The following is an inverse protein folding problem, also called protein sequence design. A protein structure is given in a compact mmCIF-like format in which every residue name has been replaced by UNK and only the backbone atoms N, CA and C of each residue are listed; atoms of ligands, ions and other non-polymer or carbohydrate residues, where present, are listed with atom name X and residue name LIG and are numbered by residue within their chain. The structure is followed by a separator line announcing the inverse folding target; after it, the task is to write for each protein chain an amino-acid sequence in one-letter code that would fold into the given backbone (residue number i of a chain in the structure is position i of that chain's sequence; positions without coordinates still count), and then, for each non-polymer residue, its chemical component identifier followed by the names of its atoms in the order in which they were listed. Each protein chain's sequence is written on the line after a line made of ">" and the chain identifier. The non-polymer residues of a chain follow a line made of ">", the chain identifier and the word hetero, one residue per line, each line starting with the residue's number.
data_IF_588055156008
#
_entry.id   IF_588055156008
#
_cell.length_a   1.000
_cell.length_b   1.000
_cell.length_c   1.000
_cell.angle_alpha   90.00
_cell.angle_beta   90.00
_cell.angle_gamma   90.00
#
_symmetry.space_group_name_H-M   'P 1'
#
loop_
_entity.id
_entity.type
_entity.pdbx_description
1 polymer ?
#
# COMPACT_ATOMS: atom_id res chain seq x y z
N UNK A 1 14.04 50.95 33.99
CA UNK A 1 15.22 50.41 32.82
C UNK A 1 14.74 48.87 32.58
N UNK A 2 14.36 49.12 31.11
CA UNK A 2 14.05 47.87 30.37
C UNK A 2 15.08 47.00 30.38
N UNK A 3 15.02 45.53 30.90
CA UNK A 3 16.04 44.69 30.15
C UNK A 3 15.87 44.16 29.40
N UNK A 4 16.80 44.48 28.13
CA UNK A 4 17.05 44.13 26.69
C UNK A 4 17.31 42.77 26.61
N UNK A 5 16.15 41.73 25.64
CA UNK A 5 16.94 40.34 25.44
C UNK A 5 17.35 40.29 24.57
N UNK A 6 18.27 40.34 24.52
CA UNK A 6 18.92 39.71 23.10
C UNK A 6 19.68 38.15 22.90
N UNK A 7 18.78 37.49 22.74
CA UNK A 7 19.13 36.03 22.66
C UNK A 7 18.60 35.35 21.17
N UNK A 8 18.39 35.87 20.00
CA UNK A 8 17.71 35.03 19.37
C UNK A 8 18.63 35.05 18.01
N UNK A 9 20.30 35.37 17.97
CA UNK A 9 20.59 35.10 16.43
C UNK A 9 21.72 33.67 16.41
N UNK A 10 21.67 32.88 17.71
CA UNK A 10 22.45 31.48 17.81
C UNK A 10 21.73 30.26 17.64
N UNK A 11 20.65 30.54 17.81
CA UNK A 11 19.57 29.54 17.56
C UNK A 11 19.09 29.28 16.69
N UNK A 12 19.13 30.13 15.42
CA UNK A 12 19.05 30.22 14.06
C UNK A 12 19.59 29.71 13.62
N UNK A 13 20.77 29.63 13.50
CA UNK A 13 22.14 29.56 13.22
C UNK A 13 22.15 27.73 13.36
N UNK A 14 21.56 27.53 14.72
CA UNK A 14 21.99 25.82 14.63
C UNK A 14 20.90 25.20 14.03
N UNK A 15 19.65 25.63 13.69
CA UNK A 15 18.72 25.32 13.30
C UNK A 15 19.48 24.99 11.66
N UNK A 16 19.39 26.22 10.91
CA UNK A 16 19.89 25.92 10.03
C UNK A 16 20.62 24.54 9.58
N UNK A 17 21.78 24.57 10.43
CA UNK A 17 22.63 23.76 10.41
C UNK A 17 22.28 22.32 10.33
N UNK A 18 21.53 21.57 11.34
CA UNK A 18 20.73 20.72 11.59
C UNK A 18 19.87 20.65 10.31
N UNK A 19 19.26 20.93 9.87
CA UNK A 19 17.98 21.41 8.26
C UNK A 19 19.57 20.74 7.18
N UNK A 20 20.13 21.42 7.12
CA UNK A 20 21.33 20.92 6.14
C UNK A 20 22.12 19.99 6.08
N UNK A 21 22.44 19.51 7.39
CA UNK A 21 22.85 18.09 7.62
C UNK A 21 22.00 16.98 7.51
N UNK A 22 20.55 17.15 7.90
CA UNK A 22 19.19 16.26 8.01
C UNK A 22 19.19 15.84 6.25
N UNK A 23 19.36 16.89 5.43
CA UNK A 23 19.01 17.01 4.07
C UNK A 23 19.84 16.16 3.13
N UNK A 24 21.45 16.10 3.86
CA UNK A 24 22.87 15.40 3.55
C UNK A 24 22.14 14.00 3.34
N UNK A 25 21.76 13.67 4.47
CA UNK A 25 21.93 12.18 5.22
C UNK A 25 20.45 11.68 4.58
N UNK A 26 19.37 12.57 4.49
CA UNK A 26 18.33 11.97 3.45
C UNK A 26 18.66 11.82 2.08
N UNK A 27 19.48 12.27 1.61
CA UNK A 27 20.05 12.09 -0.32
C UNK A 27 20.94 11.42 -0.13
N UNK A 28 22.11 10.78 0.69
CA UNK A 28 23.06 10.05 1.16
C UNK A 28 22.06 8.58 1.55
N UNK A 29 21.24 8.57 1.93
CA UNK A 29 20.16 7.08 1.95
C UNK A 29 19.76 6.90 0.66
N UNK A 30 18.96 7.93 0.07
CA UNK A 30 18.37 7.89 -1.37
C UNK A 30 19.49 6.80 -2.45
N UNK A 31 20.73 7.82 -2.00
CA UNK A 31 21.75 7.52 -3.49
C UNK A 31 22.26 6.21 -3.11
N UNK A 32 22.58 5.17 -1.56
CA UNK A 32 22.64 3.97 -1.34
C UNK A 32 21.97 2.66 -1.43
N UNK A 33 20.37 3.02 -1.08
CA UNK A 33 19.43 2.26 -0.82
C UNK A 33 18.16 2.81 -1.82
N UNK A 34 18.19 3.54 -2.96
CA UNK A 34 17.26 3.60 -3.89
C UNK A 34 16.28 5.09 -3.52
N UNK A 35 15.55 5.51 -4.52
CA UNK A 35 14.47 6.23 -4.84
C UNK A 35 13.34 5.84 -3.81
N UNK A 36 13.23 6.56 -2.90
CA UNK A 36 12.15 6.19 -1.61
C UNK A 36 12.24 5.26 -0.30
N UNK A 37 13.66 5.41 -0.67
CA UNK A 37 14.08 4.44 0.56
C UNK A 37 13.96 5.07 2.17
N UNK A 38 14.20 6.36 2.17
CA UNK A 38 13.73 7.75 2.88
C UNK A 38 12.79 8.88 2.30
N UNK A 39 11.76 8.96 3.23
CA UNK A 39 10.62 10.10 2.61
C UNK A 39 10.03 11.01 4.12
N UNK A 40 9.48 12.01 3.48
CA UNK A 40 9.15 12.79 4.85
C UNK A 40 7.60 12.23 4.77
N UNK A 41 7.10 12.24 5.92
CA UNK A 41 5.24 11.96 5.88
C UNK A 41 4.67 13.16 5.15
N UNK A 42 4.32 12.84 4.05
CA UNK A 42 3.25 13.58 3.43
C UNK A 42 4.09 14.50 2.96
N UNK A 43 5.02 14.04 1.93
CA UNK A 43 5.58 14.21 0.90
C UNK A 43 4.17 13.66 -0.33
N UNK A 44 4.09 14.74 -1.37
CA UNK A 44 2.94 14.68 -2.35
C UNK A 44 3.10 13.30 -3.14
N UNK A 45 3.98 12.16 -3.08
CA UNK A 45 4.07 11.59 -4.09
C UNK A 45 2.94 10.06 -3.31
N UNK A 46 1.55 11.01 -3.92
CA UNK A 46 0.54 9.97 -4.04
C UNK A 46 1.20 8.33 -4.70
N UNK A 47 1.77 7.67 -4.13
CA UNK A 47 2.58 6.40 -4.89
C UNK A 47 0.84 5.65 -5.78
N UNK A 48 0.89 5.49 -6.83
CA UNK A 48 -0.18 4.78 -7.49
C UNK A 48 0.01 3.77 -7.20
N UNK A 49 -0.91 3.14 -6.41
CA UNK A 49 -1.33 1.56 -6.19
C UNK A 49 -2.03 0.71 -7.25
N UNK A 50 -1.23 -0.04 -7.69
CA UNK A 50 -2.19 -1.01 -8.72
C UNK A 50 -3.11 -1.57 -8.08
N UNK A 51 -4.15 -2.18 -8.54
CA UNK A 51 -5.44 -3.20 -8.24
C UNK A 51 -5.06 -4.20 -9.19
N UNK A 52 -5.82 -5.06 -7.96
CA UNK A 52 -7.07 -5.64 -8.66
C UNK A 52 -8.53 -5.99 -8.56
N UNK A 53 -9.34 -5.58 -9.54
CA UNK A 53 -10.94 -5.46 -8.82
C UNK A 53 -11.53 -6.64 -8.39
N UNK A 54 -12.21 -6.85 -7.50
CA UNK A 54 -12.73 -8.22 -6.90
C UNK A 54 -13.60 -8.50 -8.00
N UNK A 55 -14.04 -8.01 -9.02
CA UNK A 55 -15.23 -8.39 -9.64
C UNK A 55 -17.00 -8.55 -8.82
N UNK A 56 -17.09 -7.67 -8.10
CA UNK A 56 -17.85 -6.52 -7.30
C UNK A 56 -18.08 -5.24 -7.21
N UNK A 57 -18.66 -4.81 -8.39
CA UNK A 57 -18.76 -3.34 -8.08
C UNK A 57 -18.93 -2.46 -6.90
N UNK A 58 -19.47 -2.87 -5.63
CA UNK A 58 -19.81 -2.40 -4.21
C UNK A 58 -18.30 -2.60 -3.89
N UNK A 59 -18.15 -3.62 -3.77
CA UNK A 59 -16.57 -4.25 -2.94
C UNK A 59 -15.82 -3.12 -3.42
N UNK A 60 -15.28 -3.03 -4.91
CA UNK A 60 -14.43 -1.94 -5.53
C UNK A 60 -14.58 -0.38 -4.95
N UNK A 61 -16.27 -0.31 -4.77
CA UNK A 61 -16.10 1.05 -4.60
C UNK A 61 -15.48 1.38 -2.90
N UNK A 62 -16.22 0.89 -2.38
CA UNK A 62 -16.43 0.34 -0.69
C UNK A 62 -14.75 0.40 -0.54
N UNK A 63 -14.12 -0.24 -1.23
CA UNK A 63 -12.70 -0.05 -0.66
C UNK A 63 -12.04 1.78 -1.00
N UNK A 64 -12.37 1.81 -1.92
CA UNK A 64 -11.98 3.56 -2.12
C UNK A 64 -10.90 3.70 -3.76
N UNK A 65 -10.55 2.26 -3.59
CA UNK A 65 -8.85 2.49 -4.49
C UNK A 65 -9.32 1.45 -5.75
N UNK A 66 -10.64 1.08 -5.78
CA UNK A 66 -11.22 0.04 -6.99
C UNK A 66 -10.90 -1.84 -7.13
N UNK A 67 -10.10 -1.73 -6.23
CA UNK A 67 -10.10 -3.23 -5.56
C UNK A 67 -9.10 -3.12 -5.26
N UNK A 68 -8.66 -4.94 -4.83
CA UNK A 68 -7.48 -5.29 -3.77
C UNK A 68 -5.84 -4.42 -3.95
N UNK A 69 -5.39 -3.48 -3.44
CA UNK A 69 -3.81 -3.37 -3.68
C UNK A 69 -2.50 -4.09 -3.70
N UNK A 70 -2.37 -4.00 -5.13
CA UNK A 70 -0.86 -5.12 -5.46
C UNK A 70 0.37 -4.50 -4.28
N UNK A 71 0.81 -5.90 -4.20
CA UNK A 71 2.17 -5.81 -3.00
C UNK A 71 1.55 -5.53 -1.36
N UNK A 72 0.17 -5.75 -1.41
CA UNK A 72 0.02 -6.10 0.23
C UNK A 72 -0.61 -7.27 0.36
N UNK A 73 -1.00 -7.20 1.82
CA UNK A 73 -1.43 -8.23 2.47
C UNK A 73 -2.87 -7.85 2.69
N UNK A 74 -4.03 -8.75 2.23
CA UNK A 74 -5.17 -7.99 2.25
C UNK A 74 -5.82 -9.96 3.21
N UNK A 75 -7.02 -9.47 4.01
CA UNK A 75 -7.73 -10.76 5.13
C UNK A 75 -9.39 -10.34 4.62
N UNK A 76 -9.35 -11.66 3.97
CA UNK A 76 -10.70 -11.82 3.95
C UNK A 76 -11.43 -12.70 4.89
N UNK A 77 -11.75 -12.47 5.87
CA UNK A 77 -12.84 -13.05 6.96
C UNK A 77 -14.28 -12.72 7.25
N UNK A 78 -14.99 -14.12 8.24
CA UNK A 78 -16.17 -14.13 7.97
C UNK A 78 -16.67 -15.48 8.50
N UNK A 79 -17.99 -15.70 8.45
CA UNK A 79 -18.35 -17.15 9.06
C UNK A 79 -18.56 -17.80 7.76
N UNK A 80 -18.77 -19.35 8.47
CA UNK A 80 -18.55 -20.17 7.52
C UNK A 80 -19.53 -20.10 5.72
N UNK A 81 -19.18 -20.33 4.92
CA UNK A 81 -20.59 -20.39 3.53
C UNK A 81 -21.26 -18.73 3.33
N UNK A 82 -19.57 -17.83 4.15
CA UNK A 82 -20.19 -16.42 3.82
C UNK A 82 -19.56 -15.86 2.47
N UNK A 83 -18.80 -16.59 2.01
CA UNK A 83 -18.93 -16.36 0.70
C UNK A 83 -16.81 -16.24 0.35
N UNK A 84 -15.96 -16.35 1.27
CA UNK A 84 -14.78 -16.07 1.17
C UNK A 84 -13.76 -16.22 0.13
N UNK A 85 -13.90 -17.87 -0.08
CA UNK A 85 -13.61 -18.39 -1.18
C UNK A 85 -13.48 -18.06 -2.89
N UNK A 86 -15.46 -17.70 -2.55
CA UNK A 86 -16.18 -17.25 -3.90
C UNK A 86 -15.43 -16.08 -4.13
N UNK A 87 -15.13 -14.93 -3.13
CA UNK A 87 -14.56 -13.68 -3.41
C UNK A 87 -12.86 -13.90 -3.75
N UNK A 88 -12.34 -14.86 -2.93
CA UNK A 88 -10.81 -15.33 -3.54
C UNK A 88 -11.42 -15.44 -4.86
N UNK A 89 -11.74 -16.18 -5.35
CA UNK A 89 -11.83 -16.98 -6.82
C UNK A 89 -12.16 -15.77 -7.81
N UNK A 90 -13.10 -14.92 -7.63
CA UNK A 90 -13.54 -14.12 -8.41
C UNK A 90 -12.54 -12.88 -8.63
N UNK A 91 -11.35 -12.39 -7.66
CA UNK A 91 -9.98 -11.58 -7.91
C UNK A 91 -9.37 -12.16 -8.41
N UNK A 92 -9.05 -13.89 -8.21
CA UNK A 92 -8.43 -14.53 -8.87
C UNK A 92 -8.50 -14.27 -10.68
N UNK A 93 -9.71 -14.48 -11.12
CA UNK A 93 -10.63 -14.43 -12.48
C UNK A 93 -9.96 -13.20 -12.84
N UNK A 94 -10.31 -11.99 -12.00
CA UNK A 94 -10.20 -10.81 -12.60
C UNK A 94 -8.27 -10.40 -12.86
N UNK A 95 -7.65 -10.97 -12.06
CA UNK A 95 -6.21 -10.81 -12.50
C UNK A 95 -5.97 -11.59 -13.79
N UNK A 96 -6.35 -12.92 -14.18
CA UNK A 96 -6.44 -13.67 -14.87
C UNK A 96 -6.60 -12.98 -15.92
N UNK A 97 -8.05 -12.64 -15.79
CA UNK A 97 -8.25 -11.61 -17.17
C UNK A 97 -7.55 -10.81 -17.64
N UNK A 98 -7.13 -9.84 -16.97
CA UNK A 98 -6.08 -8.75 -17.20
C UNK A 98 -4.24 -9.37 -17.39
N UNK A 99 -4.12 -10.81 -17.77
CA UNK A 99 -2.86 -11.40 -18.24
C UNK A 99 -2.02 -12.03 -17.16
N UNK A 100 -2.56 -11.51 -15.87
CA UNK A 100 -1.69 -12.00 -14.40
C UNK A 100 -2.02 -13.66 -14.34
N UNK A 101 -0.71 -14.02 -13.29
CA UNK A 101 -1.27 -15.43 -12.95
C UNK A 101 -1.36 -15.58 -11.60
N UNK A 102 -1.77 -16.51 -11.32
CA UNK A 102 -2.29 -16.47 -9.85
C UNK A 102 -2.26 -18.07 -8.95
N UNK A 103 -2.02 -17.89 -7.63
CA UNK A 103 -2.16 -19.26 -7.28
C UNK A 103 -2.60 -19.35 -6.09
N UNK A 104 -3.29 -20.47 -5.72
CA UNK A 104 -4.48 -20.59 -4.79
C UNK A 104 -3.76 -22.07 -3.77
N UNK A 105 -3.43 -21.23 -2.63
CA UNK A 105 -2.90 -22.68 -1.78
C UNK A 105 -4.02 -23.21 -0.92
N UNK A 106 -4.92 -24.02 -1.19
CA UNK A 106 -6.01 -24.76 -0.56
C UNK A 106 -5.47 -26.01 0.45
N UNK A 107 -5.65 -24.99 1.78
CA UNK A 107 -5.38 -25.87 2.83
C UNK A 107 -6.46 -26.17 3.76
N UNK A 108 -7.78 -26.03 3.27
CA UNK A 108 -9.18 -26.82 3.64
C UNK A 108 -9.59 -27.79 2.75
N UNK A 109 -8.27 -27.97 1.88
CA UNK A 109 -8.96 -29.46 0.91
C UNK A 109 -10.45 -29.27 0.50
N UNK A 110 -10.87 -27.85 -0.07
CA UNK A 110 -12.30 -27.98 -0.50
C UNK A 110 -12.48 -27.24 -1.71
N UNK A 111 -11.29 -26.63 -2.19
CA UNK A 111 -11.71 -26.24 -3.57
C UNK A 111 -12.69 -27.33 -4.55
N UNK A 112 -13.39 -26.63 -4.85
CA UNK A 112 -14.22 -26.91 -6.18
C UNK A 112 -13.69 -26.36 -7.75
N UNK A 113 -12.57 -27.52 -8.26
CA UNK A 113 -12.46 -26.68 -10.00
C UNK A 113 -13.48 -26.46 -10.70
N UNK A 114 -14.19 -27.28 -10.78
CA UNK A 114 -15.16 -27.11 -11.54
C UNK A 114 -16.20 -25.09 -11.20
N UNK A 115 -16.41 -25.76 -9.64
CA UNK A 115 -16.99 -23.76 -9.38
C UNK A 115 -15.98 -22.95 -9.91
N UNK A 116 -14.95 -23.15 -9.31
CA UNK A 116 -13.57 -22.26 -9.73
C UNK A 116 -13.70 -21.74 -11.63
N UNK A 117 -14.18 -22.37 -12.40
CA UNK A 117 -14.11 -22.48 -13.82
C UNK A 117 -15.41 -21.94 -14.05
N UNK A 118 -16.67 -22.04 -13.30
CA UNK A 118 -17.60 -21.00 -13.62
C UNK A 118 -18.05 -19.74 -13.03
N UNK A 119 -16.91 -19.57 -11.80
CA UNK A 119 -16.60 -18.20 -11.72
C UNK A 119 -15.58 -17.45 -12.61
N UNK A 120 -14.35 -18.22 -13.47
CA UNK A 120 -14.44 -17.46 -14.79
C UNK A 120 -12.36 -17.36 -14.41
N UNK A 121 -12.55 -18.56 -13.43
CA UNK A 121 -10.92 -18.89 -13.04
C UNK A 121 -10.11 -19.72 -13.95
#
# INVERSE_FOLDING_TARGET
>A
MPVKTEEKPAVDKLTAARDKNLDLAIQQIAKDYGDGAIMRLGDEKIVDIDVIPTGNILIDRALGVGGFPRGRVVEVFGPESSGKTTLTLTVIAQAQKRGGLAAFIDVEHALDPQYARKLGV
#
